data_IF_563564823746
#
_entry.id   IF_563564823746
#
_cell.length_a   1.000
_cell.length_b   1.000
_cell.length_c   1.000
_cell.angle_alpha   90.00
_cell.angle_beta   90.00
_cell.angle_gamma   90.00
#
_symmetry.space_group_name_H-M   'P 1'
#
loop_
_entity.id
_entity.type
_entity.pdbx_description
1 polymer ?
#
# COMPACT_ATOMS: atom_id res chain seq x y z
N UNK A 1 4.07 9.25 -25.81
CA UNK A 1 5.36 9.76 -25.22
C UNK A 1 5.35 8.89 -24.07
N UNK A 2 5.89 8.45 -23.27
CA UNK A 2 6.09 7.89 -21.75
C UNK A 2 6.06 9.48 -21.07
N UNK A 3 5.05 9.53 -20.46
CA UNK A 3 5.58 10.88 -19.50
C UNK A 3 6.89 10.75 -18.85
N UNK A 4 7.65 11.56 -18.28
CA UNK A 4 8.87 11.64 -17.72
C UNK A 4 8.43 11.17 -16.17
N UNK A 5 8.86 10.18 -15.76
CA UNK A 5 8.71 10.49 -14.47
C UNK A 5 8.67 11.35 -13.50
N UNK A 6 7.36 11.82 -12.96
CA UNK A 6 7.21 13.00 -11.96
C UNK A 6 8.82 13.15 -11.12
N UNK A 7 9.44 14.63 -11.26
CA UNK A 7 10.66 14.50 -10.81
C UNK A 7 10.56 14.38 -8.96
N UNK A 8 11.25 13.09 -8.22
CA UNK A 8 11.15 13.30 -6.94
C UNK A 8 12.47 13.68 -6.38
N UNK A 9 11.74 14.06 -5.58
CA UNK A 9 13.35 15.13 -4.89
C UNK A 9 14.10 14.01 -4.34
N UNK A 10 15.07 14.29 -4.22
CA UNK A 10 15.89 12.86 -3.66
C UNK A 10 16.24 12.87 -2.40
N UNK A 11 14.86 13.73 -1.38
CA UNK A 11 14.82 13.39 0.20
C UNK A 11 13.70 11.93 0.20
N UNK A 12 12.98 11.78 -0.87
CA UNK A 12 12.05 10.45 -0.64
C UNK A 12 11.94 9.65 -1.54
N UNK A 13 13.82 9.87 -2.75
CA UNK A 13 13.84 8.50 -3.43
C UNK A 13 13.82 7.38 -3.09
N UNK A 14 13.89 7.26 -1.30
CA UNK A 14 13.61 5.64 -1.20
C UNK A 14 12.78 5.27 -0.82
N UNK A 15 11.70 6.56 -0.32
CA UNK A 15 10.30 5.80 0.08
C UNK A 15 9.61 5.56 -1.10
N UNK A 16 9.20 4.45 -1.27
CA UNK A 16 8.13 3.58 -2.23
C UNK A 16 6.73 3.30 -2.25
N UNK A 17 6.15 3.43 -2.18
CA UNK A 17 4.96 2.71 -2.30
C UNK A 17 5.24 1.22 -2.78
N UNK A 18 4.71 0.23 -2.11
CA UNK A 18 5.29 -1.29 -3.14
C UNK A 18 3.88 -0.85 -4.03
N UNK A 19 4.55 -1.51 -5.02
CA UNK A 19 3.85 -1.82 -6.53
C UNK A 19 3.72 -2.83 -7.12
N UNK A 20 4.51 -3.75 -6.51
CA UNK A 20 4.56 -5.58 -7.03
C UNK A 20 3.81 -5.91 -6.53
N UNK A 21 2.33 -5.76 -6.82
CA UNK A 21 1.11 -6.79 -6.34
C UNK A 21 1.33 -7.81 -7.03
N UNK A 22 2.17 -8.41 -7.89
CA UNK A 22 1.76 -9.76 -8.47
C UNK A 22 0.82 -10.25 -9.54
N UNK A 23 0.35 -8.80 -10.54
CA UNK A 23 -0.58 -9.22 -11.22
C UNK A 23 -1.87 -8.79 -9.99
N UNK A 24 -2.09 -8.61 -9.33
CA UNK A 24 -3.21 -8.04 -8.64
C UNK A 24 -3.20 -6.20 -8.70
N UNK A 25 -4.64 -6.18 -9.48
CA UNK A 25 -4.92 -4.77 -9.53
C UNK A 25 -5.33 -3.81 -7.67
N UNK A 26 -5.02 -3.31 -7.91
CA UNK A 26 -5.34 -2.44 -6.44
C UNK A 26 -5.59 -1.11 -6.62
N UNK A 27 -7.03 -0.39 -6.17
CA UNK A 27 -6.85 1.35 -6.58
C UNK A 27 -7.94 1.65 -5.15
N UNK A 28 -7.44 2.69 -4.59
CA UNK A 28 -8.42 3.39 -3.95
C UNK A 28 -9.90 3.91 -4.25
N UNK A 29 -9.96 3.92 -5.86
CA UNK A 29 -11.23 4.08 -5.95
C UNK A 29 -11.94 2.94 -5.78
N UNK A 30 -13.54 3.28 -6.22
CA UNK A 30 -15.00 2.70 -6.23
C UNK A 30 -14.98 1.50 -7.73
N UNK A 31 -13.93 1.49 -8.67
CA UNK A 31 -14.29 0.86 -9.54
C UNK A 31 -13.04 0.67 -10.37
N UNK A 32 -12.74 0.20 -11.45
CA UNK A 32 -11.37 0.27 -12.18
C UNK A 32 -11.71 0.42 -13.54
N UNK A 33 -11.90 1.85 -14.60
CA UNK A 33 -11.86 2.44 -15.80
C UNK A 33 -10.94 1.08 -16.79
N UNK A 34 -11.79 1.06 -17.73
CA UNK A 34 -11.59 -0.18 -18.68
C UNK A 34 -11.73 -1.27 -18.06
N UNK A 35 -12.39 -1.88 -16.61
CA UNK A 35 -12.69 -3.24 -16.46
C UNK A 35 -14.03 -3.24 -15.97
N UNK A 36 -14.84 -4.22 -15.67
CA UNK A 36 -15.43 -4.74 -15.23
C UNK A 36 -15.75 -6.06 -14.21
N UNK A 37 -16.06 -5.66 -12.68
CA UNK A 37 -16.34 -6.56 -11.89
C UNK A 37 -17.15 -7.43 -12.43
N UNK A 38 -16.33 -9.06 -12.39
CA UNK A 38 -17.48 -10.09 -12.79
C UNK A 38 -17.70 -10.51 -11.35
N UNK A 39 -17.09 -10.28 -10.19
CA UNK A 39 -17.25 -11.37 -9.28
C UNK A 39 -16.97 -10.54 -7.86
N UNK A 40 -17.45 -10.59 -7.03
CA UNK A 40 -17.01 -10.03 -5.82
C UNK A 40 -16.90 -11.18 -4.46
N UNK A 41 -15.29 -11.60 -4.23
CA UNK A 41 -14.92 -11.77 -3.39
C UNK A 41 -15.00 -11.49 -1.96
N UNK A 42 -15.60 -10.70 -1.35
CA UNK A 42 -16.01 -10.44 -0.04
C UNK A 42 -14.85 -9.49 0.23
N UNK A 43 -14.61 -8.77 1.53
CA UNK A 43 -13.91 -7.92 2.19
C UNK A 43 -12.55 -9.07 2.33
N UNK A 44 -11.21 -8.36 2.19
CA UNK A 44 -9.88 -8.92 2.50
C UNK A 44 -9.33 -7.54 3.04
N UNK A 45 -8.17 -8.06 4.48
CA UNK A 45 -7.66 -7.44 5.15
C UNK A 45 -6.06 -7.93 5.28
N UNK A 46 -5.17 -6.86 5.71
CA UNK A 46 -3.95 -7.19 5.99
C UNK A 46 -3.48 -6.54 7.09
N UNK A 47 -2.78 -7.32 8.08
CA UNK A 47 -2.52 -6.80 9.42
C UNK A 47 -1.02 -6.52 9.30
N UNK A 48 -0.05 -5.50 9.88
CA UNK A 48 1.13 -5.78 10.69
C UNK A 48 1.15 -4.78 12.10
N UNK A 49 1.91 -5.38 12.94
CA UNK A 49 2.13 -4.41 14.22
C UNK A 49 3.91 -4.94 14.21
N UNK A 50 4.54 -3.25 14.60
CA UNK A 50 6.02 -3.45 14.31
C UNK A 50 6.17 -2.48 15.91
N UNK A 51 7.64 -3.40 16.51
CA UNK A 51 7.75 -2.56 17.90
C UNK A 51 8.28 -1.07 17.51
N UNK A 52 8.21 -0.04 18.41
CA UNK A 52 8.83 1.28 18.31
C UNK A 52 10.10 0.72 19.28
N UNK A 53 11.02 0.31 18.71
CA UNK A 53 12.43 -0.25 19.62
C UNK A 53 12.68 1.09 20.43
N UNK A 54 12.75 1.11 22.17
CA UNK A 54 12.49 2.28 22.68
C UNK A 54 14.36 2.38 22.97
N UNK A 55 15.08 2.35 22.36
CA UNK A 55 16.32 2.89 22.23
C UNK A 55 16.27 3.85 21.39
N UNK A 56 14.99 4.15 20.37
CA UNK A 56 15.17 5.10 19.65
C UNK A 56 14.54 6.61 20.43
N UNK A 57 13.91 6.36 21.68
CA UNK A 57 13.28 7.34 22.13
C UNK A 57 14.07 8.52 23.16
N UNK A 58 15.22 8.09 22.71
CA UNK A 58 15.96 9.01 23.87
C UNK A 58 16.82 9.90 23.18
N UNK A 59 17.55 9.58 21.80
CA UNK A 59 18.19 10.51 20.80
C UNK A 59 17.15 11.18 19.78
N UNK A 60 16.24 10.76 19.68
CA UNK A 60 14.87 11.38 18.71
C UNK A 60 14.07 12.49 19.38
N UNK A 61 14.02 12.67 20.44
CA UNK A 61 13.36 13.69 21.69
C UNK A 61 14.42 14.85 21.34
N UNK A 62 15.37 14.86 21.08
CA UNK A 62 16.39 15.86 21.21
C UNK A 62 16.46 16.13 19.47
N UNK A 63 16.04 15.47 19.01
CA UNK A 63 16.12 15.95 17.09
C UNK A 63 14.64 16.68 16.70
N UNK A 64 13.58 16.23 17.81
CA UNK A 64 12.47 16.61 17.51
C UNK A 64 12.13 17.93 18.26
N UNK A 65 12.61 18.31 18.88
CA UNK A 65 12.68 20.05 19.50
C UNK A 65 13.20 21.38 18.32
N UNK A 66 13.62 20.69 17.13
CA UNK A 66 14.49 21.31 15.85
C UNK A 66 13.26 21.20 15.28
N UNK A 67 12.21 20.35 14.67
CA UNK A 67 11.09 20.14 14.16
C UNK A 67 11.18 19.60 12.95
N UNK A 68 12.03 18.67 12.39
CA UNK A 68 12.20 18.01 11.68
C UNK A 68 11.55 16.32 11.45
N UNK A 69 10.93 15.74 10.05
CA UNK A 69 10.54 14.79 9.84
C UNK A 69 11.99 13.40 10.82
N UNK A 70 11.10 12.23 11.40
CA UNK A 70 11.58 11.59 11.91
C UNK A 70 11.83 10.55 10.89
N UNK A 71 13.13 10.98 10.27
CA UNK A 71 12.93 9.49 9.09
C UNK A 71 13.18 8.21 8.89
N UNK A 72 13.56 7.30 10.17
CA UNK A 72 13.59 6.55 10.70
C UNK A 72 12.24 5.73 11.15
N UNK A 73 10.96 6.78 11.70
CA UNK A 73 10.04 6.59 12.22
C UNK A 73 9.16 6.15 10.74
N UNK A 74 9.17 7.19 9.34
CA UNK A 74 8.84 7.46 8.40
C UNK A 74 9.09 5.82 7.37
N UNK A 75 10.18 5.66 7.77
CA UNK A 75 10.89 4.48 6.81
C UNK A 75 9.73 2.79 7.62
N UNK A 76 10.04 2.96 8.89
CA UNK A 76 9.14 2.07 9.09
C UNK A 76 7.74 1.51 9.27
N UNK A 77 7.52 3.26 8.78
CA UNK A 77 5.98 3.01 8.79
C UNK A 77 5.55 2.60 7.11
N UNK A 78 6.40 3.49 6.17
CA UNK A 78 6.28 2.46 5.12
C UNK A 78 6.68 1.50 4.80
N UNK A 79 7.49 0.42 5.55
CA UNK A 79 8.23 -0.73 5.94
C UNK A 79 6.80 -1.43 6.11
N UNK A 80 5.99 -0.87 7.13
CA UNK A 80 4.47 -1.61 8.26
C UNK A 80 3.81 -1.58 6.76
N UNK A 81 3.16 -0.18 5.89
CA UNK A 81 2.53 -0.24 4.99
C UNK A 81 2.12 -1.57 3.62
N UNK A 82 3.86 -1.73 3.32
CA UNK A 82 4.06 -2.33 2.30
C UNK A 82 3.55 -3.78 2.95
N UNK A 83 4.30 -4.85 4.02
CA UNK A 83 3.76 -5.41 4.32
C UNK A 83 2.14 -5.81 4.25
N UNK A 84 1.19 -5.15 5.31
CA UNK A 84 -0.17 -4.74 5.11
C UNK A 84 -0.71 -4.95 3.35
N UNK A 85 0.23 -4.03 2.75
CA UNK A 85 -0.37 -4.68 1.29
C UNK A 85 0.12 -5.97 1.04
N UNK A 86 1.08 -6.59 1.26
CA UNK A 86 1.49 -7.41 0.49
C UNK A 86 0.72 -9.18 1.02
N UNK A 87 0.24 -9.04 2.46
CA UNK A 87 -0.75 -9.74 3.52
C UNK A 87 -2.38 -9.38 2.69
N UNK A 88 -2.78 -8.53 2.15
CA UNK A 88 -4.31 -8.53 1.57
C UNK A 88 -3.94 -8.71 0.21
N UNK A 89 -2.95 -8.53 -0.62
CA UNK A 89 -2.39 -9.06 -2.03
C UNK A 89 -2.78 -10.83 -1.65
N UNK A 90 -1.81 -11.24 -0.82
CA UNK A 90 -2.10 -12.77 -0.59
C UNK A 90 -3.12 -13.55 -0.30
N UNK A 91 -4.12 -12.42 0.72
CA UNK A 91 -5.53 -13.42 0.89
C UNK A 91 -6.17 -12.39 -0.22
N UNK A 92 -6.59 -12.12 -1.67
CA UNK A 92 -6.67 -11.84 -2.56
C UNK A 92 -6.52 -13.06 -3.29
N UNK A 93 -5.27 -13.32 -3.94
CA UNK A 93 -4.84 -14.00 -4.86
C UNK A 93 -5.59 -15.71 -3.76
N UNK A 94 -5.53 -15.73 -2.77
CA UNK A 94 -5.96 -16.91 -2.07
C UNK A 94 -7.26 -17.38 -2.72
N UNK A 95 -8.16 -16.10 -1.89
CA UNK A 95 -9.81 -16.42 -2.73
C UNK A 95 -9.81 -16.23 -4.56
N UNK A 96 -8.88 -16.58 -5.04
CA UNK A 96 -9.03 -16.52 -6.65
C UNK A 96 -9.42 -15.07 -7.12
N UNK A 97 -8.77 -14.14 -6.60
CA UNK A 97 -9.18 -12.63 -6.82
C UNK A 97 -8.12 -12.10 -7.80
N UNK A 98 -8.33 -10.63 -8.99
CA UNK A 98 -7.20 -10.72 -9.31
C UNK A 98 -7.41 -9.00 -9.13
N UNK A 99 -8.22 -8.29 -8.25
CA UNK A 99 -8.16 -6.76 -8.09
C UNK A 99 -8.83 -6.74 -6.65
N UNK A 100 -8.05 -5.82 -5.75
CA UNK A 100 -8.60 -5.42 -4.82
C UNK A 100 -9.16 -3.63 -4.87
N UNK A 101 -10.58 -3.63 -4.71
CA UNK A 101 -11.55 -2.19 -5.15
C UNK A 101 -11.57 -1.88 -3.84
N UNK A 102 -11.30 -0.09 -3.76
CA UNK A 102 -11.58 0.58 -2.46
C UNK A 102 -10.34 0.27 -1.03
N UNK A 103 -9.72 -0.06 -1.67
CA UNK A 103 -8.52 -0.24 -0.56
C UNK A 103 -8.38 1.24 0.21
N UNK A 104 -7.79 0.81 1.00
CA UNK A 104 -7.83 1.63 2.19
C UNK A 104 -6.45 1.41 3.59
N UNK A 105 -6.23 2.26 4.07
CA UNK A 105 -5.73 2.01 5.24
C UNK A 105 -5.95 2.93 6.51
N UNK A 106 -5.67 1.91 7.50
CA UNK A 106 -5.86 2.39 8.76
C UNK A 106 -4.77 2.03 9.68
N UNK A 107 -4.24 3.09 10.38
CA UNK A 107 -2.89 3.04 11.23
C UNK A 107 -3.17 3.54 12.90
N UNK A 108 -2.65 3.43 13.75
CA UNK A 108 -2.45 3.44 15.02
C UNK A 108 -1.11 3.41 15.67
N UNK A 109 -1.25 3.07 17.12
CA UNK A 109 -0.15 2.82 18.41
C UNK A 109 -1.00 1.98 19.40
N UNK A 110 -0.47 1.39 19.36
CA UNK A 110 -0.90 0.59 21.19
C UNK A 110 0.20 0.12 21.95
N UNK A 111 0.71 1.20 22.68
CA UNK A 111 1.43 1.09 23.64
C UNK A 111 2.89 0.93 23.00
N UNK A 112 3.36 1.42 22.42
CA UNK A 112 4.87 1.70 21.97
C UNK A 112 4.89 0.63 20.78
N UNK A 113 3.71 0.00 19.81
CA UNK A 113 3.85 -0.56 19.12
C UNK A 113 3.30 0.48 17.86
N UNK A 114 3.57 0.42 16.47
CA UNK A 114 2.77 1.06 15.57
C UNK A 114 2.48 -0.22 14.77
N UNK A 115 0.86 0.35 14.12
CA UNK A 115 -0.17 -0.86 13.77
C UNK A 115 -0.36 -0.21 12.62
N UNK A 116 -0.81 -1.13 11.08
CA UNK A 116 -1.01 -0.94 9.99
C UNK A 116 -2.01 -1.92 9.80
N UNK A 117 -2.85 -1.40 9.15
CA UNK A 117 -4.35 -2.12 8.43
C UNK A 117 -4.29 -1.37 7.25
N UNK A 118 -4.30 -2.55 5.93
CA UNK A 118 -4.89 -2.36 4.65
C UNK A 118 -5.98 -3.20 4.44
N UNK A 119 -7.05 -2.88 3.70
CA UNK A 119 -8.25 -3.69 3.37
C UNK A 119 -8.69 -2.97 2.83
N UNK A 120 -10.27 -3.78 1.60
CA UNK A 120 -10.38 -3.16 0.45
C UNK A 120 -11.48 -4.73 0.24
N UNK A 121 -12.34 -4.50 -0.92
CA UNK A 121 -12.79 -5.48 -1.78
C UNK A 121 -11.74 -6.36 -2.54
N UNK A 122 -11.94 -8.12 -2.35
CA UNK A 122 -11.63 -8.79 -2.97
C UNK A 122 -12.67 -8.82 -3.97
N UNK A 123 -12.31 -8.89 -5.23
CA UNK A 123 -13.07 -8.88 -6.68
C UNK A 123 -12.10 -9.60 -7.88
N UNK A 124 -13.11 -9.90 -9.27
CA UNK A 124 -12.78 -10.68 -10.37
C UNK A 124 -13.24 -9.44 -11.22
N UNK A 125 -11.73 -9.19 -11.96
CA UNK A 125 -12.43 -8.06 -12.44
C UNK A 125 -11.40 -8.64 -14.01
N UNK A 126 -12.26 -7.89 -15.29
CA UNK A 126 -11.92 -8.15 -16.87
C UNK A 126 -12.06 -7.20 -17.63
N UNK A 127 -11.19 -6.86 -18.31
CA UNK A 127 -11.22 -5.70 -19.38
C UNK A 127 -12.32 -5.92 -20.39
N UNK A 128 -12.81 -4.81 -20.16
CA UNK A 128 -14.26 -4.61 -21.02
C UNK A 128 -13.37 -3.39 -22.32
N UNK A 129 -12.41 -2.52 -21.97
CA UNK A 129 -12.22 -1.82 -22.91
C UNK A 129 -10.70 -1.78 -23.63
N UNK A 130 -10.59 -2.36 -24.81
CA UNK A 130 -9.37 -2.67 -25.16
C UNK A 130 -8.39 -1.82 -25.33
N UNK A 131 -8.83 -0.50 -25.77
CA UNK A 131 -8.10 0.86 -25.80
C UNK A 131 -7.49 1.69 -24.49
N UNK A 132 -8.62 1.03 -23.01
CA UNK A 132 -7.60 1.35 -21.85
C UNK A 132 -6.55 0.86 -21.38
N UNK A 133 -5.09 1.09 -21.43
CA UNK A 133 -3.66 0.99 -20.94
C UNK A 133 -4.02 0.03 -19.67
N UNK A 134 -3.45 -1.16 -19.72
CA UNK A 134 -3.31 -1.95 -18.30
C UNK A 134 -2.73 -1.10 -17.20
N UNK A 135 -3.42 -1.16 -15.90
CA UNK A 135 -2.87 -1.07 -14.63
C UNK A 135 -0.99 -1.07 -14.69
N UNK A 136 -0.23 -0.48 -14.19
CA UNK A 136 1.28 -0.59 -14.21
C UNK A 136 1.73 -2.37 -13.48
N UNK A 137 0.43 -2.69 -12.76
CA UNK A 137 0.55 -4.06 -11.46
C UNK A 137 0.65 -4.96 -12.44
N UNK A 138 -0.13 -5.28 -14.08
CA UNK A 138 -0.13 -5.84 -14.83
C UNK A 138 1.14 -5.88 -15.96
N UNK A 139 1.76 -5.00 -15.62
CA UNK A 139 2.69 -4.82 -16.38
C UNK A 139 4.45 -5.35 -16.14
N UNK A 140 4.27 -5.16 -15.09
CA UNK A 140 5.58 -5.07 -14.00
C UNK A 140 6.03 -6.52 -14.06
#
# INVERSE_FOLDING_TARGET
MPERPAHVPPEISDLHCYTETEGVITTTMFDVPGYKVVRVLGTVYGLTVRSRNIAASLGMVLKSMAGGELRWFTNMLYSARNDAISRVVAETKSRGGNAIICLRFESGDMGGFAQCCAYGTAAVVEKIDPAVEPPPQLIA
#
